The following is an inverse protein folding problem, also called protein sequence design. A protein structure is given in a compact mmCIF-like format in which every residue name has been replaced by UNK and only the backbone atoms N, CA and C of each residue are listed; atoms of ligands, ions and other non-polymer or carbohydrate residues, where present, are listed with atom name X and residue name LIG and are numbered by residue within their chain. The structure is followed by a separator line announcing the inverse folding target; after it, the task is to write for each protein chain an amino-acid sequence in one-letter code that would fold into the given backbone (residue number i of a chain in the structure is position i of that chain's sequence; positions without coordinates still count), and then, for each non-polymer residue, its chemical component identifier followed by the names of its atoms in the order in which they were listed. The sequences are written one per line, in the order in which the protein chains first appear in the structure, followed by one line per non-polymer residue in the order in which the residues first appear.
data_IF_455771582201
#
_entry.id   IF_455771582201
#
_cell.length_a   1.000
_cell.length_b   1.000
_cell.length_c   1.000
_cell.angle_alpha   90.00
_cell.angle_beta   90.00
_cell.angle_gamma   90.00
#
_symmetry.space_group_name_H-M   'P 1'
#
loop_
_entity.id
_entity.type
_entity.pdbx_description
1 polymer ?
#
# COMPACT_ATOMS: atom_id res chain seq x y z
N UNK A 1 7.12 17.03 -2.43
CA UNK A 1 6.75 18.08 -3.19
C UNK A 1 7.62 19.46 -2.42
N UNK A 2 8.17 20.21 -2.25
CA UNK A 2 8.68 21.50 -2.08
C UNK A 2 8.38 22.77 -2.31
N UNK A 3 7.90 23.48 -1.26
CA UNK A 3 7.62 24.74 -2.15
C UNK A 3 8.42 25.73 -1.93
N UNK A 4 8.55 26.35 -2.97
CA UNK A 4 9.13 27.20 -3.78
C UNK A 4 8.34 28.92 -4.08
N UNK A 5 9.04 29.99 -4.16
CA UNK A 5 8.03 31.29 -4.24
C UNK A 5 7.44 31.18 -5.79
N UNK A 6 8.03 30.24 -6.71
CA UNK A 6 7.56 30.10 -8.49
C UNK A 6 6.52 29.07 -8.34
N UNK A 7 5.95 28.22 -7.13
CA UNK A 7 5.22 27.35 -7.20
C UNK A 7 5.67 25.96 -6.45
N UNK A 8 4.89 24.93 -6.38
CA UNK A 8 5.35 23.67 -6.03
C UNK A 8 6.34 22.66 -6.72
N UNK A 9 7.27 22.46 -6.33
CA UNK A 9 8.72 21.77 -6.80
C UNK A 9 8.49 19.90 -6.60
N UNK A 10 8.35 18.86 -7.66
CA UNK A 10 7.79 17.64 -7.58
C UNK A 10 9.12 17.27 -7.77
N UNK A 11 9.81 16.57 -6.65
CA UNK A 11 11.05 15.66 -6.10
C UNK A 11 10.82 14.62 -6.95
N UNK A 12 9.52 13.84 -6.87
CA UNK A 12 9.26 12.55 -6.70
C UNK A 12 7.60 12.31 -7.15
N UNK A 13 7.14 11.33 -8.33
CA UNK A 13 6.24 10.52 -8.02
C UNK A 13 6.06 9.22 -8.30
N UNK A 14 4.95 8.51 -7.31
CA UNK A 14 4.44 6.77 -7.70
C UNK A 14 3.00 7.07 -7.54
N UNK A 15 2.91 6.47 -8.59
CA UNK A 15 1.21 5.86 -8.45
C UNK A 15 0.84 4.45 -8.46
N UNK A 16 -0.18 3.84 -8.27
CA UNK A 16 -0.57 2.82 -7.79
C UNK A 16 0.01 1.73 -8.61
N UNK A 17 -0.40 2.11 -10.16
CA UNK A 17 -0.29 1.18 -11.32
C UNK A 17 1.53 0.69 -11.56
N UNK A 18 2.24 1.08 -10.83
CA UNK A 18 3.67 -0.07 -10.47
C UNK A 18 3.58 -1.07 -10.15
N UNK A 19 2.41 -1.33 -9.18
CA UNK A 19 2.39 -2.89 -9.04
C UNK A 19 1.67 -3.59 -10.01
N UNK A 20 1.32 -3.29 -11.11
CA UNK A 20 0.90 -3.97 -12.28
C UNK A 20 2.32 -4.97 -13.14
N UNK A 21 3.46 -4.27 -12.43
CA UNK A 21 4.75 -4.96 -12.68
C UNK A 21 5.07 -6.30 -11.65
N UNK A 22 4.09 -6.43 -10.76
CA UNK A 22 4.43 -7.39 -9.85
C UNK A 22 2.99 -8.02 -9.86
N UNK A 23 3.15 -8.16 -11.18
CA UNK A 23 1.47 -9.46 -11.37
C UNK A 23 0.12 -8.90 -10.36
N UNK A 24 0.26 -7.61 -9.88
CA UNK A 24 -0.75 -7.51 -9.25
C UNK A 24 -2.39 -7.72 -9.33
N UNK A 25 -3.04 -8.31 -9.05
CA UNK A 25 -4.42 -8.80 -9.22
C UNK A 25 -5.42 -8.54 -8.68
N UNK A 26 -5.24 -7.76 -7.55
CA UNK A 26 -6.33 -6.72 -6.36
C UNK A 26 -6.44 -5.25 -7.27
N UNK A 27 -7.54 -4.55 -6.78
CA UNK A 27 -7.97 -2.75 -6.94
C UNK A 27 -6.75 -2.32 -6.67
N UNK A 28 -6.35 -1.13 -7.65
CA UNK A 28 -5.20 -0.22 -7.13
C UNK A 28 -5.47 0.67 -6.34
N UNK A 29 -6.58 0.35 -5.89
CA UNK A 29 -7.25 1.81 -4.86
C UNK A 29 -7.90 0.75 -3.36
N UNK A 30 -7.45 -0.36 -3.11
CA UNK A 30 -7.50 -1.43 -1.28
C UNK A 30 -6.36 -0.19 -0.78
N UNK A 31 -6.70 -0.96 0.72
CA UNK A 31 -5.26 -0.35 1.51
C UNK A 31 -4.09 -1.58 1.44
N UNK A 32 -4.04 -2.46 1.07
CA UNK A 32 -2.71 -2.85 0.70
C UNK A 32 -1.78 -2.56 -0.54
N UNK A 33 -2.93 -1.44 -1.79
CA UNK A 33 -2.17 -1.25 -2.62
C UNK A 33 -1.75 0.07 -2.05
N UNK A 34 -2.37 0.65 -1.22
CA UNK A 34 -1.43 2.11 -1.22
C UNK A 34 -0.63 1.73 -0.46
N UNK A 35 -0.61 1.36 0.69
CA UNK A 35 1.02 0.77 0.94
C UNK A 35 1.56 0.21 0.77
N UNK A 36 1.77 -0.93 -0.42
CA UNK A 36 2.91 -1.33 -1.18
C UNK A 36 3.42 0.25 -1.89
N UNK A 37 2.35 0.68 -2.19
CA UNK A 37 2.70 2.02 -2.95
C UNK A 37 3.66 3.42 -2.53
N UNK A 38 3.74 3.44 -1.14
CA UNK A 38 4.24 4.07 -0.21
C UNK A 38 5.47 3.39 0.17
N UNK A 39 5.66 1.83 0.25
CA UNK A 39 6.45 1.08 0.09
C UNK A 39 7.50 1.84 -0.93
N UNK A 40 6.86 1.35 -2.29
CA UNK A 40 8.35 2.13 -3.24
C UNK A 40 8.40 3.33 -2.87
N UNK A 41 7.34 4.03 -2.90
CA UNK A 41 7.68 5.75 -2.64
C UNK A 41 8.94 5.66 -1.63
N UNK A 42 8.75 5.86 -0.49
CA UNK A 42 9.72 5.71 0.40
C UNK A 42 11.20 4.85 -0.02
N UNK A 43 11.23 3.60 -0.69
CA UNK A 43 12.61 2.84 -1.22
C UNK A 43 13.30 3.92 -2.54
N UNK A 44 12.52 4.37 -3.01
CA UNK A 44 12.77 5.69 -4.21
C UNK A 44 13.33 6.90 -3.42
N UNK A 45 12.44 7.05 -2.14
CA UNK A 45 12.54 8.15 -1.97
C UNK A 45 13.86 8.61 -1.58
N UNK A 46 14.39 7.47 -0.42
CA UNK A 46 15.82 6.79 0.21
C UNK A 46 17.03 7.19 -0.83
N UNK A 47 16.82 6.28 -2.26
CA UNK A 47 17.55 6.33 -2.91
C UNK A 47 18.12 7.78 -3.40
N UNK A 48 16.76 9.00 -3.78
CA UNK A 48 17.06 9.84 -4.22
C UNK A 48 18.19 10.83 -3.11
N UNK A 49 18.21 10.49 -1.92
CA UNK A 49 18.82 11.25 -0.76
C UNK A 49 17.88 11.71 0.01
N UNK A 50 16.07 11.43 -0.15
CA UNK A 50 15.27 12.33 0.98
C UNK A 50 15.05 10.95 2.36
N UNK A 51 15.29 11.62 3.03
CA UNK A 51 15.42 11.16 4.25
C UNK A 51 13.86 11.53 5.38
N UNK A 52 13.41 12.68 5.65
CA UNK A 52 12.55 13.07 6.25
C UNK A 52 11.54 13.71 5.37
N UNK A 53 10.25 13.65 5.80
CA UNK A 53 9.12 14.10 5.29
C UNK A 53 7.93 14.12 6.06
N UNK A 54 6.67 15.25 5.82
CA UNK A 54 5.93 15.65 6.44
C UNK A 54 4.64 15.02 5.43
N UNK A 55 3.13 14.28 5.98
CA UNK A 55 2.48 13.88 5.91
C UNK A 55 1.27 14.90 5.33
N UNK A 56 0.60 15.31 4.18
CA UNK A 56 -0.16 15.86 3.89
C UNK A 56 -1.41 15.24 3.34
N UNK A 57 -2.67 14.89 3.99
CA UNK A 57 -3.53 14.63 3.48
C UNK A 57 -4.71 15.17 2.71
N UNK A 58 -4.32 16.51 2.49
CA UNK A 58 -5.50 17.20 2.01
C UNK A 58 -7.06 17.50 2.50
N UNK A 59 -7.92 17.36 1.84
CA UNK A 59 -8.99 17.55 2.84
C UNK A 59 -9.41 16.00 3.42
N UNK A 60 -8.65 14.59 3.15
CA UNK A 60 -9.19 13.81 3.87
C UNK A 60 -9.03 13.15 4.66
N UNK A 61 -10.47 12.89 5.77
CA UNK A 61 -11.21 12.88 6.98
C UNK A 61 -9.74 12.01 8.05
N UNK A 62 -9.14 12.36 9.18
CA UNK A 62 -8.54 11.99 9.29
C UNK A 62 -8.76 10.31 9.89
N UNK A 63 -9.06 9.85 9.82
CA UNK A 63 -10.14 8.68 10.49
C UNK A 63 -8.59 7.18 10.84
N UNK A 64 -8.56 5.86 11.49
CA UNK A 64 -7.85 4.75 11.90
C UNK A 64 -8.43 4.29 10.75
N UNK A 65 -7.23 3.66 10.05
CA UNK A 65 -7.31 2.38 8.61
C UNK A 65 -7.78 3.04 7.44
N UNK A 66 -7.50 4.73 7.15
CA UNK A 66 -7.67 4.77 6.25
C UNK A 66 -6.55 4.56 5.37
N UNK A 67 -6.71 4.50 4.21
CA UNK A 67 -5.92 4.64 3.05
C UNK A 67 -4.78 5.36 2.82
N UNK A 68 -4.80 6.83 3.39
CA UNK A 68 -3.57 7.42 3.45
C UNK A 68 -2.60 7.36 4.30
N UNK A 69 -3.11 6.74 5.43
CA UNK A 69 -2.15 5.87 6.78
C UNK A 69 -1.47 4.87 6.05
N UNK A 70 -1.99 3.83 5.38
CA UNK A 70 -1.35 2.62 5.00
C UNK A 70 -0.38 3.12 3.98
N UNK A 71 -0.52 4.28 2.96
CA UNK A 71 0.67 4.79 2.09
C UNK A 71 1.65 5.41 3.07
N UNK A 72 1.11 5.82 3.98
CA UNK A 72 2.78 6.66 5.09
C UNK A 72 2.98 5.27 5.87
N UNK A 73 2.35 4.26 6.08
CA UNK A 73 2.92 3.13 6.58
C UNK A 73 3.96 2.67 5.54
N UNK A 74 3.84 2.19 5.10
CA UNK A 74 4.49 2.26 3.78
C UNK A 74 6.31 2.99 3.52
N UNK A 75 5.70 4.19 3.52
CA UNK A 75 6.73 5.29 3.73
C UNK A 75 7.88 5.24 4.75
N UNK A 76 7.30 5.02 5.67
CA UNK A 76 7.62 4.37 7.30
C UNK A 76 8.68 2.90 7.30
N UNK A 77 8.08 2.48 6.64
CA UNK A 77 8.16 0.85 6.52
C UNK A 77 9.79 1.12 5.45
N UNK A 78 9.75 1.70 4.56
CA UNK A 78 10.85 1.77 3.82
C UNK A 78 12.08 2.57 4.48
N UNK A 79 11.98 3.47 5.43
CA UNK A 79 12.91 3.68 6.47
C UNK A 79 12.99 5.79 6.22
N UNK A 80 11.65 5.95 5.71
CA UNK A 80 11.78 7.58 5.53
C UNK A 80 11.06 8.42 6.83
N UNK A 81 11.88 8.76 7.84
CA UNK A 81 11.58 9.54 9.08
C UNK A 81 9.85 10.54 8.60
N UNK A 82 8.84 9.87 9.09
CA UNK A 82 7.53 11.07 8.98
C UNK A 82 7.26 10.90 10.45
N UNK A 83 7.35 12.58 11.07
CA UNK A 83 6.48 12.31 12.41
C UNK A 83 5.08 11.90 12.58
N UNK A 84 4.57 10.79 12.95
CA UNK A 84 3.16 10.07 13.42
C UNK A 84 2.59 10.01 14.41
N UNK A 85 1.81 9.52 15.19
CA UNK A 85 1.39 8.71 16.27
C UNK A 85 1.24 7.05 15.43
N UNK A 86 1.91 6.12 16.08
CA UNK A 86 1.61 4.79 15.69
C UNK A 86 0.46 4.49 16.02
N UNK A 87 -0.68 5.17 17.01
CA UNK A 87 -2.24 4.84 16.59
C UNK A 87 -3.16 5.09 15.88
N UNK A 88 -2.57 6.02 14.64
CA UNK A 88 -3.22 6.15 13.68
C UNK A 88 -2.77 5.02 12.31
N UNK A 89 -2.03 4.20 12.52
CA UNK A 89 -1.22 3.53 11.35
C UNK A 89 -2.24 1.81 11.33
N UNK A 90 -2.73 1.26 10.00
CA UNK A 90 -3.87 0.58 10.31
C UNK A 90 -3.06 -0.98 10.74
N UNK A 91 -3.81 -1.75 11.36
CA UNK A 91 -3.24 -2.92 12.26
C UNK A 91 -2.70 -3.81 10.52
N UNK A 92 -1.75 -4.46 10.98
CA UNK A 92 -1.57 -5.70 9.82
C UNK A 92 -2.18 -6.48 9.22
N UNK A 93 -3.42 -6.68 9.70
CA UNK A 93 -4.44 -7.64 9.25
C UNK A 93 -5.37 -7.00 7.88
N UNK A 94 -5.04 -5.42 8.33
CA UNK A 94 -5.87 -4.82 7.50
C UNK A 94 -4.90 -4.45 6.09
N UNK A 95 -3.41 -4.44 6.70
CA UNK A 95 -2.66 -3.96 5.52
C UNK A 95 -2.40 -5.50 4.97
N UNK A 96 -2.59 -6.57 4.98
CA UNK A 96 -2.00 -8.07 4.63
C UNK A 96 -3.65 -8.59 4.03
N UNK A 97 -4.44 -7.47 4.25
CA UNK A 97 -5.81 -7.87 3.27
C UNK A 97 -6.59 -8.98 4.27
N UNK A 98 -6.28 -8.95 5.36
CA UNK A 98 -7.55 -10.17 5.70
C UNK A 98 -8.72 -10.22 5.83
N UNK A 99 -9.08 -8.79 6.30
CA UNK A 99 -10.50 -8.76 5.70
C UNK A 99 -10.76 -8.72 4.59
N UNK A 100 -10.09 -8.48 3.68
CA UNK A 100 -10.57 -8.84 2.20
C UNK A 100 -10.68 -9.91 2.00
N UNK A 101 -10.18 -10.93 2.25
CA UNK A 101 -9.84 -12.24 1.95
C UNK A 101 -11.33 -12.65 2.92
N UNK A 102 -11.65 -12.18 3.85
CA UNK A 102 -12.59 -13.23 4.77
C UNK A 102 -13.67 -12.05 4.06
N UNK A 103 -14.31 -10.97 3.67
CA UNK A 103 -15.37 -10.86 2.68
C UNK A 103 -15.62 -11.40 1.65
N UNK A 104 -14.42 -11.50 1.16
CA UNK A 104 -14.98 -12.53 0.04
C UNK A 104 -15.37 -13.90 0.27
N UNK A 105 -14.45 -14.42 1.14
CA UNK A 105 -14.92 -16.11 1.77
C UNK A 105 -16.44 -15.88 1.75
N UNK A 106 -16.84 -14.86 2.66
CA UNK A 106 -18.19 -15.00 3.42
C UNK A 106 -19.12 -14.76 1.98
N UNK A 107 -18.87 -13.65 1.12
CA UNK A 107 -19.65 -13.31 -0.04
C UNK A 107 -19.84 -14.67 -0.61
N UNK A 108 -18.91 -15.36 -1.30
CA UNK A 108 -18.96 -16.75 -1.71
C UNK A 108 -19.81 -17.75 -1.20
N UNK A 109 -19.81 -17.78 0.41
CA UNK A 109 -20.92 -18.76 0.81
C UNK A 109 -22.20 -18.13 0.96
N UNK A 110 -22.80 -17.34 0.75
CA UNK A 110 -23.81 -16.91 0.06
C UNK A 110 -24.64 -17.53 -0.59
N UNK A 111 -25.34 -17.93 -0.40
CA UNK A 111 -26.85 -19.05 -1.26
C UNK A 111 -27.01 -17.98 -2.54
N UNK A 112 -26.93 -16.97 -2.46
CA UNK A 112 -27.99 -16.04 -3.58
C UNK A 112 -27.21 -15.23 -4.34
N UNK A 113 -25.87 -15.44 -4.43
CA UNK A 113 -24.85 -14.27 -4.22
C UNK A 113 -24.64 -14.60 -5.98
N UNK A 114 -24.63 -13.22 -6.34
CA UNK A 114 -24.92 -13.82 -8.56
C UNK A 114 -23.24 -13.70 -8.53
N UNK A 115 -22.36 -13.91 -8.20
CA UNK A 115 -20.97 -13.47 -8.64
C UNK A 115 -20.30 -12.22 -9.27
N UNK A 116 -21.09 -11.39 -9.11
CA UNK A 116 -20.51 -9.90 -9.86
C UNK A 116 -19.57 -9.35 -9.01
N UNK A 117 -19.40 -9.01 -7.71
CA UNK A 117 -18.52 -8.34 -7.02
C UNK A 117 -17.38 -9.45 -7.02
N UNK A 118 -16.11 -8.78 -7.34
CA UNK A 118 -15.06 -9.46 -7.10
C UNK A 118 -14.70 -10.41 -8.16
N UNK A 119 -15.47 -10.65 -9.58
CA UNK A 119 -15.45 -11.30 -10.77
C UNK A 119 -14.08 -11.30 -11.27
N UNK A 120 -13.36 -10.27 -11.69
CA UNK A 120 -12.31 -9.98 -12.18
C UNK A 120 -11.23 -10.40 -11.00
N UNK A 121 -11.45 -10.17 -9.66
CA UNK A 121 -9.95 -10.66 -8.84
C UNK A 121 -10.19 -11.97 -8.62
N UNK A 122 -10.89 -12.41 -8.65
CA UNK A 122 -11.45 -14.35 -8.82
C UNK A 122 -10.42 -14.53 -9.82
N UNK A 123 -10.55 -14.35 -10.94
CA UNK A 123 -10.21 -14.83 -12.20
C UNK A 123 -8.34 -14.19 -12.18
N UNK A 124 -8.13 -13.25 -11.78
CA UNK A 124 -6.23 -12.56 -11.44
C UNK A 124 -5.96 -13.83 -10.41
N UNK A 125 -6.42 -13.77 -9.28
CA UNK A 125 -6.15 -14.48 -8.09
C UNK A 125 -5.90 -16.04 -8.17
N UNK A 126 -6.89 -16.70 -9.06
CA UNK A 126 -6.80 -18.14 -8.28
C UNK A 126 -6.95 -18.57 -7.51
N UNK A 127 -6.45 -19.32 -6.84
CA UNK A 127 -6.26 -20.24 -5.67
C UNK A 127 -5.52 -19.42 -4.56
N UNK A 128 -4.73 -18.34 -4.66
CA UNK A 128 -4.01 -17.62 -4.20
C UNK A 128 -4.83 -17.15 -2.77
N UNK A 129 -3.94 -17.27 -1.38
CA UNK A 129 -4.83 -16.43 -0.44
C UNK A 129 -4.41 -14.57 -1.08
N UNK A 130 -4.64 -14.08 -0.39
CA UNK A 130 -4.84 -12.18 -0.12
C UNK A 130 -3.27 -11.80 0.44
N UNK A 131 -3.47 -12.38 1.80
CA UNK A 131 -2.16 -12.28 3.02
C UNK A 131 -0.92 -12.60 2.22
N UNK A 132 -0.75 -13.86 1.68
CA UNK A 132 0.38 -14.18 1.56
C UNK A 132 1.03 -13.70 -0.02
N UNK A 133 -0.13 -13.23 -0.58
CA UNK A 133 0.22 -13.02 -1.43
C UNK A 133 1.16 -11.38 -1.74
N UNK A 134 0.15 -10.53 -0.92
CA UNK A 134 0.84 -9.25 -0.69
C UNK A 134 2.06 -9.33 0.17
N UNK A 135 2.41 -10.51 1.65
CA UNK A 135 3.52 -10.60 1.83
C UNK A 135 4.61 -11.02 0.42
N UNK A 136 4.43 -11.88 -0.36
CA UNK A 136 5.32 -12.54 -1.48
C UNK A 136 5.65 -11.05 -2.07
N UNK A 137 4.71 -10.02 -2.93
CA UNK A 137 5.15 -8.72 -3.96
C UNK A 137 5.62 -7.97 -2.83
N UNK A 138 5.53 -8.04 -1.42
CA UNK A 138 6.72 -7.20 -0.61
C UNK A 138 7.99 -7.61 -0.91
N UNK A 139 8.37 -8.69 -0.09
CA UNK A 139 9.73 -9.27 -0.70
C UNK A 139 10.30 -8.80 -1.82
N UNK A 140 9.43 -9.09 -2.61
CA UNK A 140 10.07 -8.71 -3.86
C UNK A 140 9.76 -7.79 -4.30
N UNK A 141 9.39 -6.28 -4.00
CA UNK A 141 9.95 -4.88 -3.69
C UNK A 141 10.94 -4.75 -3.07
N UNK A 142 11.21 -5.41 -1.80
CA UNK A 142 12.27 -5.13 -1.31
C UNK A 142 13.78 -5.64 -1.77
N UNK A 143 13.69 -7.03 -2.19
CA UNK A 143 14.62 -7.60 -3.27
C UNK A 143 15.28 -6.79 -3.98
N UNK A 144 14.29 -6.32 -5.00
CA UNK A 144 14.31 -5.26 -6.36
C UNK A 144 15.05 -3.87 -6.05
N UNK A 145 14.62 -3.61 -4.97
CA UNK A 145 15.01 -2.55 -4.33
C UNK A 145 17.00 -2.50 -3.07
N UNK A 146 16.84 -3.74 -2.84
CA UNK A 146 18.66 -4.10 -2.46
C UNK A 146 18.18 -4.18 -0.89
N UNK A 147 17.07 -4.42 -0.39
CA UNK A 147 17.08 -4.37 1.03
C UNK A 147 16.85 -5.66 1.40
N UNK A 148 17.64 -6.18 1.67
CA UNK A 148 17.62 -7.91 2.05
C UNK A 148 17.55 -7.56 3.94
N UNK A 149 18.00 -6.34 4.85
CA UNK A 149 18.75 -6.20 6.04
C UNK A 149 17.94 -5.31 6.37
N UNK A 150 16.08 -5.01 6.45
CA UNK A 150 15.99 -3.84 7.65
C UNK A 150 14.68 -4.19 8.38
N UNK A 151 15.21 -5.17 9.30
CA UNK A 151 14.24 -5.27 10.52
C UNK A 151 13.83 -3.87 11.24
N UNK A 152 12.82 -3.41 11.10
CA UNK A 152 12.41 -2.50 12.23
C UNK A 152 11.04 -3.33 12.82
#
# INVERSE_FOLDING_TARGET
VEAQPEGDYTKMAVFSKILAKYNWPLSFKCVPAAYLTGLIAGLKAEKVGIKKAVLDIGLVRPTKGNRVFAALYGVVKAGIEVPHSPAILPDENRIYGEHINSYINELYSMPDFDGVQFCLVKKKLGRKKIPTLIRKIEKEILKRFGGENRNV
#
